data_IF_680652687765
#
_entry.id   IF_680652687765
#
_cell.length_a   1.000
_cell.length_b   1.000
_cell.length_c   1.000
_cell.angle_alpha   90.00
_cell.angle_beta   90.00
_cell.angle_gamma   90.00
#
_symmetry.space_group_name_H-M   'P 1'
#
loop_
_entity.id
_entity.type
_entity.pdbx_description
1 polymer ?
#
# COMPACT_ATOMS: atom_id res chain seq x y z
N UNK A 1 3.18 27.47 0.76
CA UNK A 1 4.25 26.42 0.69
C UNK A 1 3.99 25.34 0.31
N UNK A 2 4.92 24.66 -1.02
CA UNK A 2 4.06 23.41 -1.41
C UNK A 2 4.49 22.25 -0.96
N UNK A 3 3.90 21.17 -0.39
CA UNK A 3 4.54 19.87 0.23
C UNK A 3 5.20 18.93 -0.50
N UNK A 4 6.39 18.82 -0.54
CA UNK A 4 6.90 18.05 -1.03
C UNK A 4 6.95 16.58 -1.52
N UNK A 5 7.59 15.55 -2.47
CA UNK A 5 6.71 14.78 -3.39
C UNK A 5 6.88 13.44 -1.77
N UNK A 6 8.35 13.40 -1.29
CA UNK A 6 8.39 12.22 -0.56
C UNK A 6 7.83 12.80 0.86
N UNK A 7 7.37 14.21 1.86
CA UNK A 7 6.88 14.31 2.19
C UNK A 7 4.69 13.97 2.32
N UNK A 8 4.16 14.10 0.59
CA UNK A 8 3.47 13.89 0.57
C UNK A 8 3.15 12.23 0.49
N UNK A 9 4.15 11.87 -0.08
CA UNK A 9 4.32 10.34 -0.32
C UNK A 9 4.27 9.45 0.99
N UNK A 10 5.06 10.12 2.14
CA UNK A 10 4.95 9.64 3.64
C UNK A 10 3.36 9.68 4.37
N UNK A 11 2.86 11.05 4.15
CA UNK A 11 1.40 11.23 4.34
C UNK A 11 0.50 10.06 3.51
N UNK A 12 0.59 10.08 2.36
CA UNK A 12 -0.66 8.48 1.56
C UNK A 12 0.03 7.29 2.66
N UNK A 13 1.28 7.11 2.29
CA UNK A 13 1.78 5.76 3.32
C UNK A 13 0.80 5.91 5.02
N UNK A 14 0.62 6.72 5.32
CA UNK A 14 0.12 6.80 6.78
C UNK A 14 -1.26 6.78 6.51
N UNK A 15 -1.95 7.53 5.37
CA UNK A 15 -3.50 7.68 4.66
C UNK A 15 -4.49 6.44 5.37
N UNK A 16 -3.52 5.70 4.28
CA UNK A 16 -3.58 4.05 4.00
C UNK A 16 -4.27 3.13 5.02
N UNK A 17 -4.09 3.67 6.35
CA UNK A 17 -4.69 2.91 7.52
C UNK A 17 -5.59 3.39 8.27
N UNK A 18 -6.08 4.29 7.37
CA UNK A 18 -6.99 5.40 8.14
C UNK A 18 -8.40 5.15 7.36
N UNK A 19 -8.40 4.94 6.39
CA UNK A 19 -8.89 4.24 5.07
C UNK A 19 -9.60 2.72 4.48
N UNK A 20 -10.68 2.50 3.92
CA UNK A 20 -10.98 1.19 3.93
C UNK A 20 -11.52 0.51 5.54
N UNK A 21 -11.46 -0.54 5.44
CA UNK A 21 -12.12 -1.15 6.86
C UNK A 21 -10.74 -1.36 8.44
N UNK A 22 -11.13 -0.89 9.35
CA UNK A 22 -10.82 -0.97 10.77
C UNK A 22 -9.95 0.31 10.71
N UNK A 23 -10.81 1.80 10.48
CA UNK A 23 -10.17 2.94 10.47
C UNK A 23 -10.18 3.10 12.08
N UNK A 24 -8.95 3.68 12.15
CA UNK A 24 -8.44 4.31 13.86
C UNK A 24 -9.29 5.90 13.49
N UNK A 25 -8.88 6.57 13.06
CA UNK A 25 -9.99 7.88 12.32
C UNK A 25 -10.80 7.95 10.89
N UNK A 26 -11.79 8.03 11.35
CA UNK A 26 -12.64 8.50 10.37
C UNK A 26 -12.42 10.17 9.86
N UNK A 27 -12.19 10.24 9.09
CA UNK A 27 -11.92 11.96 8.38
C UNK A 27 -12.66 12.37 7.17
N UNK A 28 -13.76 11.34 6.79
CA UNK A 28 -14.72 11.26 5.54
C UNK A 28 -14.01 12.11 4.58
N UNK A 29 -12.19 12.23 4.12
CA UNK A 29 -11.93 12.67 3.44
C UNK A 29 -11.61 11.45 1.76
N UNK A 30 -12.22 12.43 0.34
CA UNK A 30 -11.38 11.42 -0.77
C UNK A 30 -10.48 12.88 -0.93
N UNK A 31 -9.69 13.42 -0.55
CA UNK A 31 -8.55 14.14 -0.82
C UNK A 31 -7.67 14.26 0.26
N UNK A 32 -6.31 14.17 -0.03
CA UNK A 32 -5.36 14.90 0.91
C UNK A 32 -4.59 15.28 0.27
N UNK A 33 -4.39 16.39 0.90
CA UNK A 33 -3.70 18.03 0.09
C UNK A 33 -3.80 17.87 -1.23
N UNK A 34 -2.72 17.47 -2.45
CA UNK A 34 -3.23 17.32 -3.84
C UNK A 34 -3.98 16.00 -4.37
N UNK A 35 -3.67 15.02 -3.70
CA UNK A 35 -4.20 13.65 -3.93
C UNK A 35 -5.53 13.08 -3.90
N UNK A 36 -5.99 13.10 -4.97
CA UNK A 36 -7.43 12.39 -4.61
C UNK A 36 -7.50 10.46 -5.00
N UNK A 37 -8.44 10.33 -4.03
CA UNK A 37 -8.56 9.19 -4.24
C UNK A 37 -9.26 8.97 -5.21
N UNK A 38 -8.68 7.46 -5.93
CA UNK A 38 -9.37 6.81 -7.36
C UNK A 38 -9.11 5.55 -6.92
N UNK A 39 -9.53 5.04 -6.01
CA UNK A 39 -9.96 3.40 -5.67
C UNK A 39 -8.90 2.71 -4.63
N UNK A 40 -9.80 1.69 -4.08
CA UNK A 40 -9.18 0.58 -3.35
C UNK A 40 -9.29 -0.41 -3.31
N UNK A 41 -8.72 -1.55 -2.36
CA UNK A 41 -8.42 -2.74 -2.36
C UNK A 41 -10.25 -3.15 -1.92
N UNK A 42 -10.42 -4.72 -2.07
CA UNK A 42 -11.94 -5.24 -1.74
C UNK A 42 -12.20 -4.70 0.02
N UNK A 43 -13.28 -3.92 0.31
CA UNK A 43 -13.24 -3.65 1.74
C UNK A 43 -14.09 -4.70 2.50
N UNK A 44 -14.78 -5.58 2.00
CA UNK A 44 -16.43 -6.30 2.01
C UNK A 44 -15.78 -7.03 3.32
N UNK A 45 -16.57 -7.31 4.65
CA UNK A 45 -16.41 -8.16 5.77
C UNK A 45 -16.06 -9.69 5.26
N UNK A 46 -15.25 -10.23 5.44
CA UNK A 46 -15.00 -11.68 5.20
C UNK A 46 -14.31 -11.48 3.88
N UNK A 47 -13.85 -10.31 3.16
CA UNK A 47 -13.42 -10.76 1.96
C UNK A 47 -11.38 -11.02 2.14
N UNK A 48 -10.76 -11.90 1.11
CA UNK A 48 -9.46 -12.44 1.50
C UNK A 48 -8.74 -11.35 2.13
N UNK A 49 -8.95 -10.21 1.50
CA UNK A 49 -7.84 -8.79 1.75
C UNK A 49 -8.05 -8.53 3.13
N UNK A 50 -9.63 -8.61 3.49
CA UNK A 50 -9.87 -8.21 5.32
C UNK A 50 -9.12 -8.91 5.94
N UNK A 51 -9.53 -10.28 5.73
CA UNK A 51 -9.52 -11.22 6.56
C UNK A 51 -7.55 -11.43 6.34
N UNK A 52 -6.77 -11.33 5.69
CA UNK A 52 -5.40 -11.76 5.32
C UNK A 52 -4.84 -10.49 6.34
N UNK A 53 -5.42 -8.91 6.10
CA UNK A 53 -5.19 -7.87 7.12
C UNK A 53 -4.45 -7.01 5.65
N UNK A 54 -5.04 -7.30 4.54
CA UNK A 54 -3.91 -6.83 3.32
C UNK A 54 -4.96 -5.37 3.17
N UNK A 55 -4.84 -4.18 2.51
CA UNK A 55 -5.44 -2.55 2.47
C UNK A 55 -4.55 -2.03 1.50
N UNK A 56 -4.94 -1.44 -0.14
CA UNK A 56 -4.16 -0.47 -0.59
C UNK A 56 -5.32 0.16 -0.99
N UNK A 57 -4.85 1.05 -1.43
CA UNK A 57 -5.67 2.84 -1.85
C UNK A 57 -4.53 3.26 -3.03
N UNK A 58 -5.24 4.04 -4.27
CA UNK A 58 -5.25 4.41 -5.30
C UNK A 58 -5.02 6.04 -5.22
N UNK A 59 -4.57 7.27 -5.38
CA UNK A 59 -4.50 8.29 -5.37
C UNK A 59 -4.35 8.74 -6.96
N UNK A 60 -4.62 10.09 -7.01
CA UNK A 60 -4.46 10.43 -8.80
C UNK A 60 -3.70 11.97 -7.83
N UNK A 61 -2.85 12.30 -8.41
CA UNK A 61 -1.61 12.84 -8.13
C UNK A 61 -1.16 14.13 -9.50
N UNK A 62 -0.69 14.96 -8.99
CA UNK A 62 -0.07 15.56 -10.00
C UNK A 62 1.77 15.40 -10.62
N UNK A 63 2.27 14.02 -9.77
CA UNK A 63 3.12 13.11 -10.20
C UNK A 63 2.64 11.78 -10.55
N UNK A 64 1.46 11.80 -10.94
CA UNK A 64 0.55 10.60 -11.56
C UNK A 64 0.38 9.40 -10.73
N UNK A 65 -0.50 8.31 -10.77
CA UNK A 65 -1.20 7.38 -10.12
C UNK A 65 -0.17 6.68 -8.86
N UNK A 66 -0.23 7.53 -7.69
CA UNK A 66 -0.33 6.96 -6.15
C UNK A 66 -0.82 5.68 -5.91
N UNK A 67 -0.02 4.52 -5.45
CA UNK A 67 -0.80 3.26 -4.70
C UNK A 67 -0.08 3.38 -3.56
N UNK A 68 -0.92 3.07 -2.49
CA UNK A 68 -0.25 3.07 -0.84
C UNK A 68 -0.42 1.75 -0.45
N UNK A 69 0.37 1.45 0.36
CA UNK A 69 0.30 -0.27 0.48
C UNK A 69 -0.05 -0.34 2.26
N UNK A 70 -0.85 -0.44 2.87
CA UNK A 70 -1.06 -0.36 4.29
C UNK A 70 -0.19 -1.59 4.97
N UNK A 71 0.71 -1.20 6.29
CA UNK A 71 1.57 -2.86 6.94
C UNK A 71 0.01 -3.22 7.33
N UNK A 72 0.95 -4.56 8.13
CA UNK A 72 0.64 -5.43 9.35
C UNK A 72 0.54 -4.64 10.17
N UNK A 73 -1.01 -5.32 11.37
CA UNK A 73 -1.29 -5.05 12.53
C UNK A 73 -0.70 -5.91 13.06
N UNK A 74 -0.40 -7.15 12.77
CA UNK A 74 0.09 -8.73 13.04
C UNK A 74 1.28 -8.63 13.91
N UNK A 75 1.37 -8.46 15.22
CA UNK A 75 3.03 -8.08 16.03
C UNK A 75 3.71 -9.51 16.04
N UNK A 76 2.94 -10.54 15.75
CA UNK A 76 3.58 -11.51 15.82
C UNK A 76 4.89 -11.59 14.82
N UNK A 77 4.63 -11.34 13.61
CA UNK A 77 5.51 -10.81 12.01
C UNK A 77 6.08 -9.84 12.16
N UNK A 78 5.65 -8.51 13.24
CA UNK A 78 6.44 -7.39 13.07
C UNK A 78 7.68 -7.68 14.73
N UNK A 79 7.62 -8.41 16.12
CA UNK A 79 8.52 -8.93 16.45
C UNK A 79 9.27 -9.88 16.26
N UNK A 80 9.37 -10.36 15.18
CA UNK A 80 10.17 -10.93 14.43
C UNK A 80 11.94 -10.30 13.89
N UNK A 81 11.61 -8.82 14.56
CA UNK A 81 12.01 -7.88 14.40
C UNK A 81 13.59 -7.65 13.96
N UNK A 82 14.59 -8.61 14.58
CA UNK A 82 15.99 -8.74 14.05
C UNK A 82 15.72 -9.06 12.32
N UNK A 83 14.67 -9.30 11.74
CA UNK A 83 15.23 -9.66 10.50
C UNK A 83 14.06 -8.86 9.32
N UNK A 84 13.76 -7.66 9.77
CA UNK A 84 13.37 -6.74 8.78
C UNK A 84 13.98 -5.65 8.09
N UNK A 85 15.08 -6.31 7.99
CA UNK A 85 16.41 -5.29 7.13
C UNK A 85 17.20 -6.72 6.71
N UNK A 86 17.38 -7.86 7.01
CA UNK A 86 18.08 -9.14 6.70
C UNK A 86 17.43 -10.33 5.58
N UNK A 87 16.04 -10.54 6.18
CA UNK A 87 15.72 -11.42 5.11
C UNK A 87 14.73 -11.36 4.85
N UNK A 88 13.87 -10.47 4.72
CA UNK A 88 12.69 -10.25 4.25
C UNK A 88 12.28 -9.80 2.67
N UNK A 89 13.46 -9.10 2.45
CA UNK A 89 13.60 -8.96 0.57
C UNK A 89 13.95 -10.15 -0.15
N UNK A 90 14.53 -11.03 0.53
CA UNK A 90 15.65 -12.52 -0.48
C UNK A 90 15.19 -13.43 -0.05
N UNK A 91 14.68 -13.83 1.63
CA UNK A 91 14.53 -14.87 2.20
C UNK A 91 13.33 -15.49 2.52
N UNK A 92 12.26 -15.13 3.29
CA UNK A 92 11.50 -15.58 3.79
C UNK A 92 10.00 -15.58 2.88
N UNK A 93 9.53 -15.04 1.84
CA UNK A 93 8.29 -14.89 1.88
C UNK A 93 7.50 -14.00 2.47
N UNK A 94 6.89 -12.66 2.02
CA UNK A 94 5.68 -12.02 2.48
C UNK A 94 4.64 -12.66 2.78
N UNK A 95 3.73 -12.31 3.02
CA UNK A 95 2.53 -13.46 3.83
C UNK A 95 1.61 -14.06 2.49
N UNK A 96 2.00 -15.11 2.49
CA UNK A 96 1.83 -15.38 0.98
C UNK A 96 0.17 -15.52 0.18
N UNK A 97 -0.47 -14.99 1.24
CA UNK A 97 -2.13 -14.45 0.78
C UNK A 97 -1.36 -12.75 0.47
N UNK A 98 -0.62 -11.78 1.05
CA UNK A 98 -0.75 -10.52 0.58
C UNK A 98 -0.55 -10.04 -0.47
N UNK A 99 0.78 -10.45 -0.91
CA UNK A 99 1.52 -10.20 -2.52
C UNK A 99 0.55 -11.02 -3.84
N UNK A 100 0.00 -12.35 -3.88
CA UNK A 100 -1.40 -11.57 -4.98
C UNK A 100 -2.28 -11.04 -4.98
N UNK A 101 -2.63 -10.48 -3.77
CA UNK A 101 -3.69 -8.89 -3.51
C UNK A 101 -3.22 -7.82 -3.93
N UNK A 102 -1.44 -7.72 -3.81
CA UNK A 102 -1.16 -6.49 -4.28
C UNK A 102 -0.72 -6.67 -5.73
N UNK A 103 -0.92 -7.66 -6.00
CA UNK A 103 0.21 -7.66 -7.61
C UNK A 103 -1.30 -7.06 -7.96
N UNK A 104 -2.69 -8.37 -8.11
CA UNK A 104 -3.99 -7.99 -8.86
C UNK A 104 -4.59 -6.43 -8.31
N UNK A 105 -3.75 -5.86 -7.65
CA UNK A 105 -4.65 -4.27 -7.13
C UNK A 105 -3.91 -3.49 -8.03
N UNK A 106 -2.14 -3.90 -8.05
CA UNK A 106 -1.39 -3.06 -8.86
C UNK A 106 -1.86 -2.99 -10.71
N UNK A 107 -2.06 -4.58 -10.71
CA UNK A 107 -2.70 -4.55 -11.94
C UNK A 107 -4.11 -4.32 -12.90
N UNK A 108 -4.67 -3.71 -11.60
CA UNK A 108 -6.31 -3.68 -11.56
C UNK A 108 -5.74 -1.80 -12.03
N UNK A 109 -5.47 -1.41 -11.20
CA UNK A 109 -5.07 0.46 -11.07
C UNK A 109 -4.30 0.72 -12.32
N UNK A 110 -3.26 0.31 -12.77
CA UNK A 110 -2.68 0.56 -13.90
C UNK A 110 -3.04 0.07 -15.27
N UNK A 111 -3.91 -1.28 -14.96
CA UNK A 111 -3.83 -1.77 -16.70
C UNK A 111 -2.20 -2.72 -16.91
N UNK A 112 -1.57 -2.71 -16.12
CA UNK A 112 -0.10 -3.17 -16.07
C UNK A 112 0.17 -4.52 -16.06
N UNK A 113 0.58 -5.44 -16.40
CA UNK A 113 0.77 -6.37 -15.51
C UNK A 113 2.13 -6.40 -14.64
N UNK A 114 2.39 -6.97 -13.22
CA UNK A 114 3.26 -6.38 -12.35
C UNK A 114 5.03 -6.85 -13.17
N UNK A 115 4.96 -7.20 -14.22
CA UNK A 115 6.53 -7.46 -14.84
C UNK A 115 6.45 -6.48 -15.69
N UNK A 116 5.72 -5.56 -16.31
CA UNK A 116 5.61 -4.69 -17.13
C UNK A 116 6.05 -2.87 -16.72
N UNK A 117 6.54 -2.00 -17.10
CA UNK A 117 6.48 -0.54 -15.88
C UNK A 117 5.22 -0.09 -16.33
N UNK A 118 4.71 0.78 -15.72
CA UNK A 118 3.78 1.65 -15.35
C UNK A 118 4.61 3.16 -14.80
N UNK A 119 5.29 3.37 -15.84
CA UNK A 119 5.75 5.12 -15.51
C UNK A 119 5.28 6.29 -14.90
N UNK A 120 4.18 6.31 -15.22
CA UNK A 120 3.06 7.43 -14.62
C UNK A 120 2.66 7.16 -12.75
N UNK A 121 3.27 5.49 -12.45
CA UNK A 121 2.72 5.24 -11.09
C UNK A 121 3.99 5.16 -10.17
N UNK A 122 3.62 5.97 -9.04
CA UNK A 122 4.21 5.96 -7.71
C UNK A 122 3.97 4.88 -6.73
N UNK A 123 4.14 3.86 -5.95
CA UNK A 123 4.36 2.92 -5.13
C UNK A 123 5.02 3.91 -3.76
N UNK A 124 3.88 3.86 -2.67
CA UNK A 124 4.71 3.64 -1.16
C UNK A 124 4.08 3.04 -0.06
N UNK A 125 4.15 2.51 0.89
CA UNK A 125 3.65 1.91 1.82
C UNK A 125 4.65 2.24 2.76
N UNK A 126 4.15 1.74 4.38
CA UNK A 126 4.89 1.82 5.49
C UNK A 126 4.50 0.41 6.23
N UNK A 127 5.90 -0.01 6.54
CA UNK A 127 6.28 -1.38 6.97
C UNK A 127 6.76 -2.41 5.86
N UNK A 128 5.40 -3.32 6.71
CA UNK A 128 5.28 -4.26 5.39
C UNK A 128 4.76 -3.77 3.94
N UNK A 129 3.81 -2.86 4.00
CA UNK A 129 3.69 -1.95 2.58
C UNK A 129 4.23 -1.55 2.03
N UNK A 130 5.33 -0.57 2.97
CA UNK A 130 6.86 -0.58 2.06
C UNK A 130 8.10 -1.31 1.05
N UNK A 131 7.66 -3.06 1.89
CA UNK A 131 8.20 -3.80 1.08
C UNK A 131 7.76 -4.04 -0.04
N UNK A 132 6.21 -4.79 0.16
CA UNK A 132 5.30 -4.91 -1.56
C UNK A 132 5.56 -3.58 -2.24
N UNK A 133 5.84 -2.15 -1.89
CA UNK A 133 6.20 -1.10 -2.65
C UNK A 133 7.00 -2.03 -3.15
N UNK A 134 8.73 -1.80 -2.59
CA UNK A 134 10.14 -1.95 -2.95
C UNK A 134 9.79 -3.24 -3.68
N UNK A 135 9.01 -4.18 -3.66
CA UNK A 135 8.93 -5.83 -4.58
C UNK A 135 8.16 -5.13 -5.95
N UNK A 136 6.88 -4.79 -5.89
CA UNK A 136 6.40 -4.11 -7.13
C UNK A 136 7.35 -3.47 -8.26
N UNK A 137 8.35 -2.63 -7.28
CA UNK A 137 9.02 -1.68 -7.60
C UNK A 137 9.92 -1.77 -8.94
N UNK A 138 10.50 -3.56 -8.79
CA UNK A 138 11.54 -3.99 -9.10
C UNK A 138 11.54 -4.89 -10.38
#
# INVERSE_FOLDING_TARGET
MTISKELMLAILSMDAYNQGYGKGIDHGKTKIGSATFSGESVVDEGAEGVNTGFYAISYDTDYGTVISYRGTDNLELASSSNDILNGWVSGAGFTTGQVPLALDFYENVTGKKYYETASDTVLTGHSLGGGLSQRLAA
#
